data_IF_901457812431
#
_entry.id   IF_901457812431
#
_cell.length_a   1.000
_cell.length_b   1.000
_cell.length_c   1.000
_cell.angle_alpha   90.00
_cell.angle_beta   90.00
_cell.angle_gamma   90.00
#
_symmetry.space_group_name_H-M   'P 1'
#
loop_
_entity.id
_entity.type
_entity.pdbx_description
1 polymer ?
#
# COMPACT_ATOMS: atom_id res chain seq x y z
N UNK A 1 -8.78 -3.99 13.46
CA UNK A 1 -8.68 -5.23 12.63
C UNK A 1 -7.49 -4.27 11.38
N UNK A 2 -6.50 -4.58 11.41
CA UNK A 2 -5.21 -4.95 10.16
C UNK A 2 -6.07 -4.86 8.83
N UNK A 3 -5.92 -4.05 8.34
CA UNK A 3 -6.02 -4.21 6.62
C UNK A 3 -5.42 -5.55 5.78
N UNK A 4 -6.40 -6.46 5.74
CA UNK A 4 -5.98 -7.78 5.01
C UNK A 4 -5.09 -7.81 3.65
N UNK A 5 -5.04 -6.45 2.75
CA UNK A 5 -5.08 -5.70 1.38
C UNK A 5 -3.35 -6.68 1.19
N UNK A 6 -2.51 -6.12 2.68
CA UNK A 6 -1.33 -6.38 2.00
C UNK A 6 -1.22 -7.63 1.40
N UNK A 7 -1.93 -8.68 2.06
CA UNK A 7 -1.63 -9.96 1.23
C UNK A 7 -2.11 -10.75 -0.06
N UNK A 8 -2.86 -9.62 -0.74
CA UNK A 8 -3.48 -9.96 -2.13
C UNK A 8 -2.03 -8.60 -2.73
N UNK A 9 -0.92 -8.40 -2.62
CA UNK A 9 -0.24 -7.95 -2.93
C UNK A 9 0.95 -8.94 -4.16
N UNK A 10 0.87 -9.03 -5.54
CA UNK A 10 1.97 -9.52 -5.97
C UNK A 10 3.16 -8.76 -6.84
N UNK A 11 4.16 -9.45 -7.01
CA UNK A 11 5.61 -8.86 -8.02
C UNK A 11 6.03 -7.75 -7.47
N UNK A 12 6.01 -6.47 -7.73
CA UNK A 12 6.66 -5.60 -7.53
C UNK A 12 5.99 -4.52 -6.35
N UNK A 13 4.44 -4.64 -6.28
CA UNK A 13 3.77 -4.12 -5.27
C UNK A 13 3.96 -4.75 -3.63
N UNK A 14 3.97 -6.00 -3.69
CA UNK A 14 4.91 -6.52 -2.53
C UNK A 14 5.81 -6.27 -2.33
N UNK A 15 7.01 -6.58 -2.90
CA UNK A 15 8.19 -6.15 -2.37
C UNK A 15 8.36 -4.37 -1.96
N UNK A 16 7.60 -3.43 -2.59
CA UNK A 16 7.70 -2.42 -2.56
C UNK A 16 6.78 -2.12 -0.75
N UNK A 17 5.42 -2.93 -0.91
CA UNK A 17 5.48 -2.90 0.92
C UNK A 17 5.76 -3.93 2.03
N UNK A 18 6.84 -4.86 1.66
CA UNK A 18 7.60 -5.27 2.69
C UNK A 18 9.38 -4.35 3.06
N UNK A 19 9.51 -3.67 1.39
CA UNK A 19 10.56 -2.15 2.14
C UNK A 19 10.19 -1.19 2.71
N UNK A 20 8.89 -0.92 2.17
CA UNK A 20 7.93 -0.32 3.49
C UNK A 20 7.90 -0.30 4.96
N UNK A 21 7.69 -1.81 5.39
CA UNK A 21 7.79 -2.30 6.47
C UNK A 21 8.80 -2.38 7.41
N UNK A 22 10.10 -2.96 6.61
CA UNK A 22 11.31 -3.08 6.93
C UNK A 22 11.59 -1.54 7.30
N UNK A 23 11.82 -0.76 6.10
CA UNK A 23 12.96 0.17 6.57
C UNK A 23 11.96 1.43 6.89
N UNK A 24 11.43 1.74 6.18
CA UNK A 24 9.85 3.00 6.31
C UNK A 24 9.53 3.60 7.34
N UNK A 25 8.55 2.24 7.92
CA UNK A 25 7.65 2.49 8.29
C UNK A 25 8.50 2.82 10.09
N UNK A 26 9.93 2.13 10.52
CA UNK A 26 10.35 2.25 11.65
C UNK A 26 10.76 3.85 11.52
N UNK A 27 11.21 4.76 10.47
CA UNK A 27 11.69 5.90 10.19
C UNK A 27 10.71 6.65 10.46
N UNK A 28 9.47 6.49 10.23
CA UNK A 28 7.81 7.27 10.88
C UNK A 28 7.71 7.66 9.31
N UNK A 29 7.73 6.89 8.09
CA UNK A 29 6.87 7.13 7.16
C UNK A 29 5.82 6.80 7.48
N UNK A 30 4.30 7.15 6.45
CA UNK A 30 3.61 6.17 6.46
C UNK A 30 3.11 6.13 5.14
N UNK A 31 2.70 4.38 5.05
CA UNK A 31 1.95 4.20 3.87
C UNK A 31 0.62 4.11 3.76
N UNK A 32 -0.06 5.09 2.91
CA UNK A 32 -1.64 4.68 1.96
C UNK A 32 -1.81 4.14 1.14
N UNK A 33 -2.87 3.39 1.40
CA UNK A 33 -3.58 2.70 0.22
C UNK A 33 -4.68 3.10 -0.21
N UNK A 34 -5.08 3.06 -1.78
CA UNK A 34 -6.23 3.88 -2.42
C UNK A 34 -6.64 3.66 -3.37
N UNK A 35 -7.92 3.17 -3.70
CA UNK A 35 -8.47 2.35 -5.06
C UNK A 35 -8.78 3.57 -5.59
N UNK A 36 -8.14 3.28 -6.90
CA UNK A 36 -8.13 4.89 -7.64
C UNK A 36 -9.17 4.62 -8.65
N UNK A 37 -9.58 3.22 -9.18
CA UNK A 37 -10.40 3.42 -10.47
C UNK A 37 -11.37 1.48 -9.70
N UNK A 38 -12.73 1.92 -9.88
CA UNK A 38 -14.00 0.92 -10.06
C UNK A 38 -14.11 0.70 -11.40
N UNK A 39 -13.54 -0.55 -12.13
CA UNK A 39 -14.19 -0.53 -13.85
C UNK A 39 -15.30 -1.85 -13.35
N UNK A 40 -16.11 -1.87 -13.70
CA UNK A 40 -17.16 -2.54 -13.72
C UNK A 40 -17.87 -2.73 -12.06
N UNK A 41 -17.65 -2.12 -11.12
CA UNK A 41 -17.81 -1.94 -9.95
C UNK A 41 -16.66 -2.87 -8.95
N UNK A 42 -15.79 -3.14 -9.81
CA UNK A 42 -14.65 -3.96 -8.98
C UNK A 42 -13.94 -3.10 -8.61
N UNK A 43 -12.41 -3.23 -7.44
CA UNK A 43 -11.37 -2.22 -7.52
C UNK A 43 -10.47 -3.28 -8.50
N UNK A 44 -10.30 -2.01 -9.15
CA UNK A 44 -9.13 -2.29 -10.37
C UNK A 44 -7.61 -1.56 -9.89
N UNK A 45 -7.09 -0.36 -10.36
CA UNK A 45 -6.21 0.23 -9.94
C UNK A 45 -6.09 0.58 -8.34
N UNK A 46 -4.92 0.17 -7.76
CA UNK A 46 -4.50 0.63 -6.23
C UNK A 46 -3.77 1.23 -6.33
N UNK A 47 -3.54 2.95 -5.71
CA UNK A 47 -2.21 3.48 -5.62
C UNK A 47 -1.54 3.55 -4.30
N UNK A 48 -0.49 3.23 -4.19
CA UNK A 48 -0.14 3.72 -2.79
C UNK A 48 1.31 4.49 -2.38
N UNK A 49 1.02 5.31 -1.38
CA UNK A 49 1.39 7.21 -1.25
C UNK A 49 2.07 7.32 -0.28
N UNK A 50 3.59 7.43 0.02
CA UNK A 50 4.57 7.59 0.76
C UNK A 50 4.06 9.16 1.24
N UNK A 51 3.69 9.22 2.57
CA UNK A 51 3.56 10.19 3.40
C UNK A 51 4.97 10.64 4.14
N UNK A 52 6.02 11.11 4.22
CA UNK A 52 6.63 12.29 5.62
C UNK A 52 6.15 13.00 6.35
N UNK A 53 5.03 13.71 6.39
CA UNK A 53 4.30 14.75 7.36
C UNK A 53 3.72 13.95 8.62
N UNK A 54 3.93 14.94 9.41
CA UNK A 54 3.76 14.79 10.93
C UNK A 54 2.44 14.08 11.22
#
# INVERSE_FOLDING_TARGET
MEPDWPQSLEGFAKRAYEYFMSDLKPLGYKLTAQIMDYPGGMPGTVGLYLSWDR
#
